data_IF_490915905983
#
_entry.id   IF_490915905983
#
_cell.length_a   1.000
_cell.length_b   1.000
_cell.length_c   1.000
_cell.angle_alpha   90.00
_cell.angle_beta   90.00
_cell.angle_gamma   90.00
#
_symmetry.space_group_name_H-M   'P 1'
#
loop_
_entity.id
_entity.type
_entity.pdbx_description
1 polymer ?
#
# COMPACT_ATOMS: atom_id res chain seq x y z
N UNK A 1 34.81 44.64 50.74
CA UNK A 1 33.41 43.94 50.72
C UNK A 1 32.54 44.43 49.26
N UNK A 2 31.72 43.28 48.82
CA UNK A 2 31.46 41.49 49.02
C UNK A 2 31.70 41.19 47.68
N UNK A 3 32.08 39.55 47.61
CA UNK A 3 32.27 38.89 47.35
C UNK A 3 31.57 38.10 46.13
N UNK A 4 31.49 37.91 44.97
CA UNK A 4 30.24 37.22 44.02
C UNK A 4 30.27 35.62 44.08
N UNK A 5 29.72 35.14 44.78
CA UNK A 5 29.49 33.95 44.95
C UNK A 5 28.06 32.99 43.49
N UNK A 6 28.64 32.40 42.87
CA UNK A 6 28.34 31.73 42.15
C UNK A 6 28.27 30.26 41.93
N UNK A 7 26.87 30.05 42.94
CA UNK A 7 26.32 28.79 43.17
C UNK A 7 25.88 27.94 41.39
N UNK A 8 26.79 26.64 41.06
CA UNK A 8 26.38 26.31 40.26
C UNK A 8 25.58 24.64 41.15
N UNK A 9 24.59 24.35 40.20
CA UNK A 9 23.77 23.34 40.96
C UNK A 9 23.73 22.02 40.12
N UNK A 10 24.87 21.35 40.52
CA UNK A 10 24.71 20.08 39.97
C UNK A 10 24.19 19.26 40.25
N UNK A 11 23.05 18.59 39.04
CA UNK A 11 21.96 17.56 40.08
C UNK A 11 22.52 15.66 39.60
N UNK A 12 22.55 15.47 40.49
CA UNK A 12 22.98 14.05 40.28
C UNK A 12 22.01 13.34 39.35
N UNK A 13 22.94 12.62 38.56
CA UNK A 13 22.24 11.14 37.92
C UNK A 13 21.67 9.80 38.75
N UNK A 14 20.85 9.52 38.77
CA UNK A 14 20.55 8.40 39.84
C UNK A 14 19.85 7.45 38.50
N UNK A 15 20.69 6.33 38.28
CA UNK A 15 19.94 4.79 37.37
C UNK A 15 19.77 4.09 38.34
N UNK A 16 18.30 3.93 38.55
CA UNK A 16 17.84 2.40 39.22
C UNK A 16 16.35 2.45 38.27
N UNK A 17 16.38 0.64 37.45
CA UNK A 17 15.83 0.03 37.68
C UNK A 17 14.49 0.31 36.64
N UNK A 18 14.62 -0.84 35.12
CA UNK A 18 13.69 -1.36 35.00
C UNK A 18 12.78 -2.28 35.38
N UNK A 19 11.72 -2.83 36.09
CA UNK A 19 11.19 -3.86 35.72
C UNK A 19 9.39 -3.62 37.16
N UNK A 20 8.83 -2.65 36.84
CA UNK A 20 7.83 -2.45 37.90
C UNK A 20 6.47 -1.85 36.83
N UNK A 21 6.53 -2.45 35.80
CA UNK A 21 5.11 -2.26 35.31
C UNK A 21 4.53 -3.50 34.33
N UNK A 22 4.35 -4.77 35.52
CA UNK A 22 3.66 -5.69 34.94
C UNK A 22 2.96 -6.18 36.19
N UNK A 23 2.50 -6.18 37.16
CA UNK A 23 1.83 -6.75 37.60
C UNK A 23 0.29 -5.42 38.36
N UNK A 24 -0.27 -4.75 37.94
CA UNK A 24 -0.73 -3.80 38.34
C UNK A 24 -2.07 -3.59 37.49
N UNK A 25 -2.83 -4.65 36.98
CA UNK A 25 -3.70 -4.51 35.50
C UNK A 25 -4.52 -5.75 35.23
N UNK A 26 -4.80 -6.88 36.26
CA UNK A 26 -4.81 -8.08 35.93
C UNK A 26 -6.14 -8.09 36.48
N UNK A 27 -7.45 -7.58 36.99
CA UNK A 27 -8.34 -7.78 37.92
C UNK A 27 -9.66 -6.63 38.05
N UNK A 28 -9.87 -6.11 36.83
CA UNK A 28 -11.20 -5.61 36.21
C UNK A 28 -11.70 -6.17 34.61
N UNK A 29 -11.52 -6.80 33.72
CA UNK A 29 -11.66 -7.25 32.48
C UNK A 29 -12.58 -8.46 32.82
N UNK A 30 -13.53 -9.10 33.28
CA UNK A 30 -14.78 -9.92 32.80
C UNK A 30 -15.81 -9.29 32.82
N UNK A 31 -16.60 -9.25 31.57
CA UNK A 31 -17.11 -10.27 30.88
C UNK A 31 -17.17 -9.77 29.37
N UNK A 32 -17.32 -10.73 28.41
CA UNK A 32 -17.57 -10.69 26.94
C UNK A 32 -15.67 -9.92 25.88
N UNK A 33 -15.41 -10.90 26.06
CA UNK A 33 -14.12 -11.25 25.47
C UNK A 33 -14.62 -11.97 24.10
N UNK A 34 -14.83 -11.27 22.81
CA UNK A 34 -14.93 -11.86 21.53
C UNK A 34 -13.40 -12.15 21.47
N UNK A 35 -13.48 -13.69 21.45
CA UNK A 35 -12.33 -14.30 20.93
C UNK A 35 -11.72 -13.39 19.34
N UNK A 36 -10.97 -12.61 19.40
CA UNK A 36 -10.26 -12.36 18.57
C UNK A 36 -9.08 -12.71 18.47
N UNK A 37 -9.01 -14.34 18.29
CA UNK A 37 -8.25 -15.19 17.53
C UNK A 37 -7.06 -14.66 16.33
N UNK A 38 -6.48 -14.12 17.31
CA UNK A 38 -5.05 -13.82 16.75
C UNK A 38 -4.50 -14.65 15.59
N UNK A 39 -4.19 -13.88 14.46
CA UNK A 39 -4.56 -15.53 13.43
C UNK A 39 -3.04 -16.48 13.59
N UNK A 40 -3.09 -17.71 14.20
CA UNK A 40 -1.99 -18.57 14.53
C UNK A 40 -1.25 -18.60 13.62
N UNK A 41 -0.09 -18.17 13.95
CA UNK A 41 1.55 -18.80 13.26
C UNK A 41 0.90 -19.74 12.47
N UNK A 42 0.11 -20.12 10.99
CA UNK A 42 0.44 -20.44 10.06
C UNK A 42 1.70 -20.58 8.88
N UNK A 43 2.59 -21.58 8.90
CA UNK A 43 3.86 -21.67 9.01
C UNK A 43 4.36 -20.23 8.28
N UNK A 44 5.71 -19.90 8.83
CA UNK A 44 6.51 -18.60 7.88
C UNK A 44 6.47 -18.95 6.63
N UNK A 45 5.64 -17.85 5.62
CA UNK A 45 6.49 -18.36 4.36
C UNK A 45 7.29 -17.77 4.02
N UNK A 46 8.27 -18.36 3.14
CA UNK A 46 9.34 -17.77 2.79
C UNK A 46 9.63 -16.43 2.15
N UNK A 47 10.17 -15.44 2.23
CA UNK A 47 10.11 -14.00 1.48
C UNK A 47 10.21 -14.20 -0.10
N UNK A 48 10.44 -15.51 -0.54
CA UNK A 48 10.03 -15.46 -1.97
C UNK A 48 8.61 -15.69 -2.43
N UNK A 49 7.77 -16.08 -1.19
CA UNK A 49 6.58 -16.17 -1.23
C UNK A 49 5.93 -14.99 -0.97
N UNK A 50 6.04 -14.62 0.23
CA UNK A 50 5.68 -12.98 0.23
C UNK A 50 5.74 -11.62 -0.60
N UNK A 51 6.68 -11.59 -1.63
CA UNK A 51 7.41 -11.04 -2.68
C UNK A 51 6.38 -10.94 -3.65
N UNK A 52 6.34 -11.99 -3.91
CA UNK A 52 5.71 -12.78 -5.49
C UNK A 52 4.68 -12.50 -4.99
N UNK A 53 3.24 -12.77 -4.26
CA UNK A 53 1.85 -12.24 -4.50
C UNK A 53 1.82 -11.33 -4.22
N UNK A 54 2.69 -9.73 -3.18
CA UNK A 54 2.72 -8.47 -3.25
C UNK A 54 3.02 -8.17 -4.57
N UNK A 55 3.77 -8.58 -5.28
CA UNK A 55 3.91 -8.01 -6.72
C UNK A 55 2.81 -8.38 -7.38
N UNK A 56 2.30 -9.65 -7.98
CA UNK A 56 0.77 -9.76 -8.10
C UNK A 56 -0.33 -8.50 -8.13
N UNK A 57 -0.13 -8.26 -6.32
CA UNK A 57 -1.69 -7.14 -6.28
C UNK A 57 -1.31 -5.91 -6.79
N UNK A 58 0.11 -5.76 -6.66
CA UNK A 58 1.00 -4.15 -7.24
C UNK A 58 0.51 -4.11 -8.72
N UNK A 59 0.55 -5.12 -9.65
CA UNK A 59 0.98 -5.40 -10.71
C UNK A 59 -0.09 -5.06 -11.51
N UNK A 60 -1.45 -5.56 -10.75
CA UNK A 60 -3.35 -5.65 -10.60
C UNK A 60 -3.61 -4.70 -10.68
N UNK A 61 -3.21 -3.85 -9.37
CA UNK A 61 -3.36 -2.32 -9.34
C UNK A 61 -2.79 -1.53 -10.49
N UNK A 62 -1.59 -1.37 -10.44
CA UNK A 62 -1.11 -0.29 -10.93
C UNK A 62 0.15 -0.69 -11.89
N UNK A 63 0.34 -2.10 -12.25
CA UNK A 63 1.13 -2.63 -13.73
C UNK A 63 0.54 -2.55 -14.79
N UNK A 64 1.04 -2.53 -15.84
CA UNK A 64 1.05 -2.73 -17.39
C UNK A 64 1.86 -3.38 -17.98
N UNK A 65 1.16 -4.85 -18.15
CA UNK A 65 1.36 -5.53 -19.18
C UNK A 65 1.43 -5.02 -20.99
N UNK A 66 2.61 -4.78 -21.64
CA UNK A 66 2.70 -4.24 -22.57
C UNK A 66 3.05 -5.27 -23.62
N UNK A 67 2.34 -6.23 -24.33
CA UNK A 67 2.27 -6.95 -25.06
C UNK A 67 1.98 -6.81 -26.44
N UNK A 68 3.46 -7.09 -27.27
CA UNK A 68 3.30 -6.89 -28.60
C UNK A 68 2.33 -8.26 -29.33
N UNK A 69 1.08 -7.52 -30.48
CA UNK A 69 0.28 -8.36 -31.20
C UNK A 69 1.19 -9.24 -32.47
N UNK A 70 2.39 -8.49 -32.64
CA UNK A 70 3.44 -9.39 -33.69
C UNK A 70 4.83 -9.37 -33.26
N UNK A 71 5.11 -10.42 -33.62
CA UNK A 71 6.75 -11.39 -32.98
C UNK A 71 7.60 -10.21 -33.80
N UNK A 72 7.43 -9.87 -34.82
CA UNK A 72 8.35 -8.68 -35.51
C UNK A 72 7.76 -7.30 -36.23
N UNK A 73 8.49 -6.20 -35.97
CA UNK A 73 8.05 -4.99 -36.80
C UNK A 73 8.17 -5.31 -38.18
N UNK A 74 7.24 -4.02 -38.87
CA UNK A 74 7.88 -4.48 -40.78
C UNK A 74 9.07 -4.58 -40.98
N UNK A 75 9.77 -3.65 -40.24
CA UNK A 75 11.29 -4.08 -40.57
C UNK A 75 12.17 -5.32 -40.46
N UNK A 76 11.07 -6.30 -39.77
CA UNK A 76 11.47 -7.48 -39.41
C UNK A 76 11.97 -7.68 -38.25
N UNK A 77 12.19 -6.55 -37.36
CA UNK A 77 12.99 -6.24 -35.99
C UNK A 77 12.05 -7.12 -34.92
N UNK A 78 12.48 -8.09 -34.09
CA UNK A 78 12.08 -8.74 -32.89
C UNK A 78 11.51 -7.67 -32.46
N UNK A 79 10.43 -7.91 -31.90
CA UNK A 79 9.38 -7.06 -30.43
C UNK A 79 9.53 -8.19 -29.20
N UNK A 80 9.74 -7.36 -28.67
CA UNK A 80 9.68 -7.62 -27.26
C UNK A 80 8.47 -6.81 -26.06
N UNK A 81 8.11 -7.67 -25.30
CA UNK A 81 7.32 -7.88 -23.90
C UNK A 81 8.12 -6.79 -23.32
N UNK A 82 7.04 -6.46 -22.50
CA UNK A 82 7.36 -5.26 -21.29
C UNK A 82 6.54 -4.86 -20.19
N UNK A 83 6.77 -5.07 -18.79
CA UNK A 83 6.06 -4.78 -17.58
C UNK A 83 6.29 -3.20 -16.73
N UNK A 84 5.37 -2.82 -17.27
CA UNK A 84 5.98 -1.25 -16.18
C UNK A 84 5.00 -0.89 -14.88
N UNK A 85 5.27 0.04 -14.05
CA UNK A 85 4.67 0.22 -12.78
C UNK A 85 5.30 1.28 -12.87
N UNK A 86 4.22 2.51 -12.42
CA UNK A 86 4.73 4.13 -12.70
C UNK A 86 4.31 4.25 -11.12
N UNK A 87 4.93 5.02 -10.38
CA UNK A 87 4.76 5.20 -8.72
C UNK A 87 4.78 7.30 -8.76
N UNK A 88 4.62 7.47 -8.09
CA UNK A 88 4.20 8.61 -7.19
C UNK A 88 6.14 9.00 -6.69
N UNK A 89 6.42 10.03 -7.34
CA UNK A 89 8.26 10.23 -6.71
C UNK A 89 8.09 9.93 -5.57
N UNK A 90 7.62 10.60 -4.86
CA UNK A 90 8.33 9.73 -3.29
C UNK A 90 8.00 8.55 -3.11
N UNK A 91 7.60 7.35 -3.64
CA UNK A 91 7.61 5.97 -3.74
C UNK A 91 9.05 5.85 -4.73
N UNK A 92 9.77 6.40 -4.91
CA UNK A 92 11.06 5.92 -5.89
C UNK A 92 11.62 4.76 -5.20
N UNK A 93 11.88 5.34 -4.15
CA UNK A 93 12.59 4.24 -2.93
C UNK A 93 11.95 2.71 -3.07
N UNK A 94 10.57 2.69 -3.72
CA UNK A 94 9.74 1.22 -3.69
C UNK A 94 10.12 0.60 -5.41
N UNK A 95 10.04 1.76 -5.70
CA UNK A 95 10.20 1.19 -7.36
C UNK A 95 12.08 0.49 -7.20
N UNK A 96 13.18 1.73 -6.66
CA UNK A 96 14.31 0.62 -6.76
C UNK A 96 14.48 -0.10 -5.91
N UNK A 97 13.85 -0.29 -4.60
CA UNK A 97 13.64 -1.68 -4.22
C UNK A 97 13.28 -3.32 -4.97
N UNK A 98 11.97 -2.69 -5.74
CA UNK A 98 11.51 -3.75 -6.38
C UNK A 98 12.53 -3.86 -7.50
N UNK A 99 13.33 -3.13 -8.54
CA UNK A 99 14.13 -3.15 -9.25
C UNK A 99 15.22 -4.12 -9.09
N UNK A 100 15.81 -3.38 -7.46
CA UNK A 100 16.79 -4.12 -7.00
C UNK A 100 16.55 -6.15 -6.91
N UNK A 101 15.19 -6.61 -6.81
CA UNK A 101 14.67 -8.08 -6.38
C UNK A 101 14.63 -8.14 -7.67
N UNK A 102 13.95 -7.79 -8.99
CA UNK A 102 12.95 -7.96 -10.51
C UNK A 102 14.40 -8.09 -11.65
N UNK A 103 15.34 -6.65 -11.02
CA UNK A 103 15.84 -6.02 -12.53
C UNK A 103 14.89 -5.52 -13.07
N UNK A 104 15.07 -4.83 -14.67
CA UNK A 104 14.78 -3.97 -14.99
C UNK A 104 15.15 -2.13 -14.78
N UNK A 105 14.65 -1.27 -15.74
CA UNK A 105 15.62 -0.26 -15.63
C UNK A 105 14.10 1.19 -14.46
N UNK A 106 15.04 1.84 -13.74
CA UNK A 106 14.15 2.70 -13.46
C UNK A 106 14.61 4.23 -14.24
N UNK A 107 13.42 5.31 -14.43
CA UNK A 107 13.12 6.38 -14.88
C UNK A 107 12.79 7.23 -14.26
N UNK A 108 13.23 8.07 -13.74
CA UNK A 108 12.41 9.82 -13.58
C UNK A 108 12.15 10.91 -14.29
N UNK A 109 11.15 10.70 -14.53
CA UNK A 109 10.39 11.42 -15.57
C UNK A 109 9.68 12.84 -15.00
N UNK A 110 9.58 14.00 -15.76
CA UNK A 110 9.53 15.35 -15.27
C UNK A 110 7.71 15.44 -15.40
N UNK A 111 7.30 16.77 -14.85
CA UNK A 111 6.28 16.58 -15.22
C UNK A 111 5.90 17.02 -16.64
N UNK A 112 4.89 16.60 -17.46
CA UNK A 112 4.50 17.28 -18.56
C UNK A 112 4.50 18.90 -19.13
N UNK A 113 5.04 19.79 -19.10
CA UNK A 113 4.82 20.94 -19.53
C UNK A 113 3.04 21.16 -19.90
N UNK A 114 2.31 22.07 -18.51
CA UNK A 114 1.63 22.51 -18.53
C UNK A 114 1.59 23.70 -19.44
N UNK A 115 1.61 23.75 -20.55
CA UNK A 115 1.13 24.79 -21.47
C UNK A 115 -0.22 25.34 -21.41
N UNK A 116 -0.35 26.00 -20.31
CA UNK A 116 -1.75 27.03 -20.49
C UNK A 116 -1.89 27.73 -21.30
N UNK A 117 -2.77 28.25 -22.19
CA UNK A 117 -2.84 28.94 -23.22
C UNK A 117 -3.27 30.26 -22.70
N UNK A 118 -3.63 30.53 -21.63
CA UNK A 118 -3.75 31.65 -20.36
C UNK A 118 -2.61 31.81 -19.76
N UNK A 119 -2.04 32.53 -19.32
CA UNK A 119 -0.62 33.08 -19.00
C UNK A 119 1.01 32.39 -19.80
N UNK A 120 0.98 33.31 -20.32
CA UNK A 120 2.58 33.25 -20.76
C UNK A 120 3.88 32.93 -19.77
N UNK A 121 3.33 32.16 -18.41
CA UNK A 121 4.48 31.47 -17.98
C UNK A 121 4.39 30.03 -17.44
N UNK A 122 5.09 29.68 -18.42
CA UNK A 122 5.41 28.05 -18.10
C UNK A 122 6.79 27.85 -16.64
N UNK A 123 5.98 27.75 -15.83
CA UNK A 123 6.69 27.48 -14.34
C UNK A 123 7.08 26.36 -14.97
N UNK A 124 8.37 26.13 -15.17
CA UNK A 124 9.22 25.07 -15.26
C UNK A 124 9.02 24.29 -13.67
N UNK A 125 8.72 23.19 -13.53
CA UNK A 125 8.85 22.43 -12.76
C UNK A 125 9.55 20.89 -13.23
N UNK A 126 10.89 21.53 -13.18
CA UNK A 126 12.21 20.67 -13.66
C UNK A 126 12.61 19.02 -12.57
N UNK A 127 11.84 19.19 -11.62
CA UNK A 127 11.76 18.13 -10.65
C UNK A 127 11.28 17.20 -11.08
N UNK A 128 11.06 15.62 -11.06
CA UNK A 128 10.67 15.15 -12.00
C UNK A 128 9.20 14.72 -10.80
N UNK A 129 8.13 13.98 -10.99
CA UNK A 129 6.74 14.12 -11.16
C UNK A 129 6.63 12.94 -10.21
N UNK A 130 6.94 11.47 -11.06
CA UNK A 130 6.87 10.02 -11.18
C UNK A 130 8.32 9.32 -11.16
N UNK A 131 8.15 8.60 -10.67
CA UNK A 131 9.39 7.35 -11.05
C UNK A 131 8.67 6.26 -12.02
N UNK A 132 9.23 5.72 -13.06
CA UNK A 132 8.90 4.69 -13.47
C UNK A 132 9.96 3.07 -13.65
N UNK A 133 9.25 2.02 -13.59
CA UNK A 133 10.33 0.93 -13.44
C UNK A 133 9.64 0.50 -14.25
N UNK A 134 10.46 0.11 -15.14
CA UNK A 134 10.24 -0.83 -16.61
C UNK A 134 11.12 -2.01 -16.46
N UNK A 135 10.51 -3.58 -17.04
CA UNK A 135 10.90 -4.58 -17.20
C UNK A 135 11.05 -4.76 -19.08
N UNK A 136 11.82 -4.83 -19.65
CA UNK A 136 12.37 -5.19 -20.72
C UNK A 136 13.39 -6.57 -20.95
N UNK A 137 13.99 -6.45 -20.52
CA UNK A 137 14.77 -8.31 -20.82
C UNK A 137 13.81 -9.16 -20.48
N UNK A 138 14.19 -10.26 -21.55
CA UNK A 138 13.83 -11.05 -21.72
C UNK A 138 13.68 -11.96 -20.38
N UNK A 139 14.62 -12.64 -19.91
CA UNK A 139 15.14 -12.88 -18.52
C UNK A 139 14.06 -12.39 -17.64
N UNK A 140 14.19 -11.27 -17.15
CA UNK A 140 13.22 -10.14 -15.96
C UNK A 140 11.68 -10.47 -16.22
N UNK A 141 11.43 -10.05 -17.63
CA UNK A 141 9.75 -10.55 -17.79
C UNK A 141 9.47 -11.69 -17.80
N UNK A 142 9.68 -12.86 -18.20
CA UNK A 142 9.83 -14.46 -18.08
C UNK A 142 9.99 -14.94 -17.06
N UNK A 143 10.56 -14.08 -15.79
CA UNK A 143 11.05 -14.32 -14.10
C UNK A 143 9.41 -14.13 -13.87
N UNK A 144 9.50 -12.53 -14.00
CA UNK A 144 8.07 -11.88 -13.29
C UNK A 144 6.91 -12.85 -13.49
N UNK A 145 7.02 -13.25 -15.03
CA UNK A 145 5.59 -13.59 -15.49
C UNK A 145 5.44 -14.85 -14.55
N UNK A 146 6.15 -16.19 -14.49
CA UNK A 146 6.55 -17.15 -14.00
C UNK A 146 6.25 -17.21 -12.39
N UNK A 147 6.76 -16.04 -11.83
CA UNK A 147 6.26 -15.61 -10.37
C UNK A 147 4.74 -15.36 -10.01
N UNK A 148 4.09 -14.34 -10.78
CA UNK A 148 3.05 -14.08 -10.47
C UNK A 148 2.01 -15.03 -10.92
N UNK A 149 2.10 -15.92 -12.15
CA UNK A 149 1.17 -16.39 -12.81
C UNK A 149 0.61 -17.51 -12.00
N UNK A 150 -0.78 -17.76 -11.70
CA UNK A 150 -1.05 -18.39 -10.54
C UNK A 150 -1.92 -17.72 -9.46
N UNK A 151 -1.08 -16.23 -9.02
CA UNK A 151 -1.39 -15.08 -8.34
C UNK A 151 -2.22 -13.89 -7.89
N UNK A 152 -2.40 -13.95 -9.64
CA UNK A 152 -3.47 -12.96 -9.84
C UNK A 152 -4.85 -13.18 -9.33
N UNK A 153 -5.99 -12.46 -9.41
CA UNK A 153 -7.15 -12.24 -9.00
C UNK A 153 -8.57 -11.32 -9.62
N UNK A 154 -7.83 -10.39 -10.32
CA UNK A 154 -8.50 -10.00 -11.43
C UNK A 154 -8.47 -10.15 -12.42
N UNK A 155 -9.55 -9.57 -13.74
CA UNK A 155 -9.29 -9.83 -14.94
C UNK A 155 -8.19 -9.53 -15.61
N UNK A 156 -7.58 -8.73 -15.26
CA UNK A 156 -6.31 -8.42 -15.76
C UNK A 156 -4.99 -9.81 -15.90
N UNK A 157 -5.92 -10.44 -15.37
CA UNK A 157 -5.16 -12.47 -16.18
C UNK A 157 -5.30 -12.44 -17.28
N UNK A 158 -5.79 -11.89 -17.97
CA UNK A 158 -6.38 -11.86 -19.48
C UNK A 158 -5.05 -11.35 -20.39
N UNK A 159 -4.44 -10.25 -19.73
CA UNK A 159 -3.03 -9.32 -20.09
C UNK A 159 -2.31 -10.52 -19.75
N UNK A 160 -2.15 -10.87 -18.77
CA UNK A 160 -0.70 -11.84 -18.19
C UNK A 160 -1.01 -13.26 -19.39
N UNK A 161 -2.10 -13.54 -19.70
CA UNK A 161 -2.18 -14.77 -20.45
C UNK A 161 -1.50 -14.18 -22.24
N UNK A 162 -2.01 -13.56 -22.67
CA UNK A 162 -1.67 -12.79 -23.92
C UNK A 162 -0.55 -12.60 -23.53
N UNK A 163 0.54 -11.81 -22.46
CA UNK A 163 2.06 -12.27 -22.53
C UNK A 163 2.38 -13.43 -22.47
N UNK A 164 1.77 -14.84 -22.03
CA UNK A 164 2.58 -16.08 -21.67
C UNK A 164 2.24 -16.46 -22.97
N UNK A 165 1.15 -15.92 -23.98
CA UNK A 165 1.18 -16.68 -25.55
C UNK A 165 2.56 -15.85 -26.35
N UNK A 166 2.78 -14.80 -25.86
CA UNK A 166 3.43 -14.20 -27.03
C UNK A 166 5.14 -14.61 -26.48
N UNK A 167 5.29 -14.81 -25.56
CA UNK A 167 6.63 -15.62 -24.68
C UNK A 167 6.57 -17.01 -25.02
N UNK A 168 5.72 -17.66 -25.18
CA UNK A 168 5.93 -18.86 -25.70
C UNK A 168 5.93 -19.08 -27.35
N UNK A 169 5.31 -18.37 -27.95
CA UNK A 169 5.99 -17.71 -29.36
C UNK A 169 6.85 -17.40 -29.75
N UNK A 170 8.17 -17.41 -28.59
CA UNK A 170 9.29 -16.78 -28.72
C UNK A 170 10.38 -18.14 -27.93
N UNK A 171 9.66 -19.43 -28.16
CA UNK A 171 10.00 -20.29 -27.17
C UNK A 171 10.18 -20.51 -25.91
N UNK A 172 9.55 -19.93 -25.11
CA UNK A 172 9.35 -20.09 -23.97
C UNK A 172 7.90 -21.35 -23.48
N UNK A 173 7.72 -21.90 -22.53
CA UNK A 173 7.32 -23.08 -22.25
C UNK A 173 5.89 -22.83 -20.90
N UNK A 174 5.46 -21.75 -20.92
CA UNK A 174 4.90 -21.35 -20.09
C UNK A 174 2.92 -21.57 -19.64
N UNK A 175 3.16 -22.74 -18.72
CA UNK A 175 1.57 -23.11 -18.78
C UNK A 175 1.37 -21.91 -18.03
N UNK A 176 -0.39 -21.56 -18.33
CA UNK A 176 -1.73 -20.58 -18.14
C UNK A 176 -1.92 -20.98 -16.37
N UNK A 177 -1.86 -20.45 -15.54
CA UNK A 177 -2.25 -20.63 -14.27
C UNK A 177 -3.62 -20.10 -14.29
N UNK A 178 -4.68 -20.68 -13.17
CA UNK A 178 -6.15 -20.38 -12.94
C UNK A 178 -5.68 -19.01 -12.21
N UNK A 179 -6.74 -17.99 -11.68
CA UNK A 179 -6.74 -16.98 -10.69
C UNK A 179 -6.76 -17.16 -9.18
N UNK A 180 -6.46 -16.85 -8.85
CA UNK A 180 -5.81 -17.28 -6.81
C UNK A 180 -7.05 -17.42 -6.32
N UNK A 181 -7.28 -18.36 -5.65
CA UNK A 181 -8.59 -18.26 -4.94
C UNK A 181 -8.60 -18.61 -3.02
N UNK A 182 -7.43 -18.23 -3.01
CA UNK A 182 -6.72 -18.31 -1.54
C UNK A 182 -7.07 -17.56 -0.47
N UNK A 183 -7.64 -17.92 0.41
CA UNK A 183 -8.30 -16.72 1.53
C UNK A 183 -6.74 -15.52 1.13
N UNK A 184 -7.80 -14.01 1.43
CA UNK A 184 -6.73 -13.21 1.72
C UNK A 184 -5.81 -12.94 2.37
N UNK A 185 -6.23 -13.44 3.55
CA UNK A 185 -4.96 -13.48 4.81
C UNK A 185 -4.47 -14.58 4.27
N UNK A 186 -4.28 -15.15 3.96
CA UNK A 186 -3.23 -16.52 3.50
C UNK A 186 -1.67 -15.96 3.08
N UNK A 187 -1.76 -14.45 2.12
CA UNK A 187 -0.81 -13.92 1.69
C UNK A 187 -0.80 -12.67 1.70
N UNK A 188 0.08 -11.91 1.37
CA UNK A 188 0.81 -10.51 0.69
C UNK A 188 -0.16 -9.74 -0.58
N UNK A 189 -1.15 -10.22 -1.33
CA UNK A 189 -1.28 -10.13 -2.79
C UNK A 189 -2.46 -8.65 -2.25
N UNK A 190 -3.15 -8.88 -1.01
CA UNK A 190 -4.11 -7.33 -0.69
C UNK A 190 -2.94 -6.36 -0.48
N UNK A 191 -2.17 -6.89 -0.06
CA UNK A 191 -1.13 -5.35 0.70
C UNK A 191 -0.59 -4.98 -0.75
N UNK A 192 -0.30 -5.98 -1.87
CA UNK A 192 0.00 -4.72 -2.84
C UNK A 192 -0.57 -4.10 -3.93
N UNK A 193 -2.12 -4.77 -3.58
CA UNK A 193 -3.21 -4.04 -4.44
C UNK A 193 -3.82 -3.17 -3.62
N UNK A 194 -3.29 -2.70 -1.93
CA UNK A 194 -3.94 -1.78 -1.18
C UNK A 194 -2.72 -0.38 -1.70
N UNK A 195 -1.16 -0.80 -1.46
CA UNK A 195 0.03 -0.19 -2.49
C UNK A 195 -0.53 0.56 -3.89
N UNK A 196 -1.52 0.04 -4.11
CA UNK A 196 -1.76 0.56 -5.59
C UNK A 196 -3.02 1.91 -5.78
N UNK A 197 -4.18 1.64 -4.59
CA UNK A 197 -5.17 2.02 -4.50
C UNK A 197 -6.01 2.66 -3.23
N UNK A 198 -5.52 1.85 -2.62
CA UNK A 198 -5.71 2.06 -0.76
C UNK A 198 -5.10 3.39 -0.79
N UNK A 199 -6.10 4.03 0.89
CA UNK A 199 -6.40 5.23 1.24
C UNK A 199 -6.36 5.22 2.63
N UNK A 200 -5.73 5.62 3.26
CA UNK A 200 -6.03 6.06 4.75
C UNK A 200 -6.17 7.53 5.16
N UNK A 201 -7.42 7.25 5.82
CA UNK A 201 -7.66 8.72 6.38
C UNK A 201 -8.32 9.21 7.46
N UNK A 202 -8.09 9.91 8.30
CA UNK A 202 -8.08 10.52 9.45
C UNK A 202 -9.18 11.67 9.46
N UNK A 203 -10.65 11.89 9.51
CA UNK A 203 -11.79 12.72 9.41
C UNK A 203 -11.46 13.54 10.63
N UNK A 204 -12.38 14.56 10.75
CA UNK A 204 -12.67 16.00 12.11
C UNK A 204 -11.84 16.48 11.57
N UNK A 205 -11.41 17.78 12.96
CA UNK A 205 -10.98 18.65 13.09
C UNK A 205 -11.33 19.66 11.86
N UNK A 206 -12.21 19.85 11.43
CA UNK A 206 -12.46 21.05 10.79
C UNK A 206 -13.66 22.00 11.60
N UNK A 207 -13.79 23.02 11.02
CA UNK A 207 -15.04 24.31 11.65
C UNK A 207 -16.13 23.91 11.82
N UNK A 208 -16.27 22.55 11.04
CA UNK A 208 -18.07 22.03 10.50
C UNK A 208 -18.43 21.75 11.66
N UNK A 209 -19.38 22.36 12.69
CA UNK A 209 -19.71 21.41 13.91
C UNK A 209 -20.60 20.02 13.72
N UNK A 210 -20.36 19.69 12.30
CA UNK A 210 -20.76 17.99 11.91
C UNK A 210 -19.81 17.08 12.32
N UNK A 211 -18.89 17.59 12.03
CA UNK A 211 -17.51 17.08 11.46
C UNK A 211 -17.57 16.40 12.89
N UNK A 212 -17.29 14.86 13.14
CA UNK A 212 -16.66 14.12 14.07
C UNK A 212 -15.21 13.29 13.49
N UNK A 213 -14.92 12.98 14.63
CA UNK A 213 -13.56 12.47 14.47
C UNK A 213 -13.88 10.62 13.59
N UNK A 214 -13.15 10.50 12.57
CA UNK A 214 -13.42 8.87 12.70
C UNK A 214 -11.62 8.23 11.47
N UNK A 215 -11.72 7.42 11.93
CA UNK A 215 -10.56 6.81 11.38
C UNK A 215 -11.01 5.93 10.35
N UNK A 216 -10.69 6.10 8.68
CA UNK A 216 -11.41 5.27 8.05
C UNK A 216 -10.06 4.76 6.96
N UNK A 217 -10.51 3.93 6.12
CA UNK A 217 -9.56 2.80 5.16
C UNK A 217 -10.90 3.14 4.38
N UNK A 218 -10.44 3.80 2.63
CA UNK A 218 -10.90 3.63 1.45
C UNK A 218 -9.90 2.45 0.29
N UNK A 219 -10.59 1.66 -0.45
CA UNK A 219 -10.19 0.59 -1.34
C UNK A 219 -11.29 0.90 -2.36
N UNK A 220 -10.58 2.13 -3.67
CA UNK A 220 -11.46 1.82 -4.43
C UNK A 220 -10.65 1.53 -6.11
N UNK A 221 -12.01 0.71 -7.02
CA UNK A 221 -11.80 0.51 -7.88
C UNK A 221 -12.37 0.74 -8.74
N UNK A 222 -12.79 1.04 -9.95
CA UNK A 222 -13.25 1.12 -10.94
C UNK A 222 -14.46 -0.19 -11.29
N UNK A 223 -15.21 -0.18 -11.61
CA UNK A 223 -16.46 -1.72 -11.97
C UNK A 223 -15.86 -2.31 -12.95
N UNK A 224 -15.54 -2.12 -13.84
CA UNK A 224 -15.04 -2.94 -15.23
C UNK A 224 -13.60 -2.98 -15.09
N UNK A 225 -12.82 -3.84 -15.59
CA UNK A 225 -11.30 -3.85 -16.49
C UNK A 225 -11.76 -3.37 -18.10
N UNK A 226 -10.75 -3.26 -18.41
CA UNK A 226 -10.12 -3.21 -19.72
C UNK A 226 -10.50 -3.78 -20.24
N UNK A 227 -10.76 -5.55 -20.22
CA UNK A 227 -11.50 -6.97 -21.07
C UNK A 227 -13.28 -6.44 -20.80
N UNK A 228 -13.80 -5.24 -20.13
CA UNK A 228 -14.64 -5.09 -19.97
C UNK A 228 -15.60 -6.25 -19.12
N UNK A 229 -15.04 -6.92 -18.32
CA UNK A 229 -15.24 -7.73 -17.00
C UNK A 229 -15.62 -6.74 -15.72
N UNK A 230 -16.34 -7.50 -15.03
CA UNK A 230 -16.29 -6.52 -13.47
C UNK A 230 -15.45 -7.44 -12.60
N UNK A 231 -15.14 -5.89 -11.91
CA UNK A 231 -13.98 -6.39 -10.52
C UNK A 231 -15.17 -6.65 -9.00
N UNK A 232 -16.51 -6.60 -9.50
CA UNK A 232 -17.55 -6.76 -8.69
C UNK A 232 -17.52 -8.35 -7.36
N UNK A 233 -17.02 -8.78 -8.33
CA UNK A 233 -16.86 -10.35 -7.71
C UNK A 233 -15.08 -10.39 -6.76
N UNK A 234 -14.30 -9.84 -6.85
CA UNK A 234 -13.21 -9.51 -6.38
C UNK A 234 -13.38 -8.50 -4.99
N UNK A 235 -14.68 -7.31 -5.66
CA UNK A 235 -14.58 -6.31 -4.51
C UNK A 235 -15.20 -6.87 -3.54
N UNK A 236 -16.89 -7.98 -3.38
CA UNK A 236 -17.60 -8.44 -3.04
C UNK A 236 -16.51 -9.67 -1.61
N UNK A 237 -15.52 -10.27 -2.13
CA UNK A 237 -14.75 -11.27 -1.39
C UNK A 237 -13.73 -10.32 -0.66
N UNK A 238 -13.27 -9.16 -0.74
CA UNK A 238 -12.75 -7.99 0.00
C UNK A 238 -13.69 -7.65 1.14
N UNK A 239 -14.95 -7.55 0.64
CA UNK A 239 -15.79 -6.69 1.31
C UNK A 239 -16.18 -7.74 2.80
N UNK A 240 -16.54 -8.89 2.12
CA UNK A 240 -16.52 -10.14 3.40
C UNK A 240 -15.18 -10.26 4.09
N UNK A 241 -14.33 -10.33 3.74
CA UNK A 241 -13.12 -10.39 4.57
C UNK A 241 -12.99 -9.65 5.49
N UNK A 242 -12.97 -8.17 5.03
CA UNK A 242 -12.75 -6.53 5.93
C UNK A 242 -14.26 -6.70 6.90
N UNK A 243 -15.38 -7.02 6.40
CA UNK A 243 -16.67 -7.10 6.93
C UNK A 243 -17.42 -6.03 6.97
N UNK A 244 -17.63 -5.35 5.86
CA UNK A 244 -17.96 -4.10 5.50
C UNK A 244 -18.74 -4.57 4.69
N UNK A 245 -19.75 -3.50 4.11
CA UNK A 245 -20.38 -3.52 2.67
C UNK A 245 -19.61 -2.85 1.47
N UNK A 246 -20.20 -3.73 0.52
CA UNK A 246 -19.76 -2.67 -0.79
C UNK A 246 -20.40 -1.48 -0.95
N UNK A 247 -19.30 -0.47 -1.71
CA UNK A 247 -20.36 0.83 -1.77
C UNK A 247 -20.19 0.87 -3.25
N UNK A 248 -20.81 1.89 -3.62
CA UNK A 248 -20.92 2.22 -5.10
C UNK A 248 -20.67 3.89 -5.66
N UNK A 249 -19.81 4.36 -6.42
CA UNK A 249 -20.03 5.44 -6.35
C UNK A 249 -20.13 5.84 -8.39
N UNK A 250 -21.30 6.76 -8.45
CA UNK A 250 -21.09 7.17 -9.95
C UNK A 250 -20.74 8.44 -10.20
N UNK A 251 -19.46 8.71 -10.43
CA UNK A 251 -19.26 10.15 -11.43
C UNK A 251 -20.14 11.06 -12.35
N UNK A 252 -19.86 10.04 -13.48
CA UNK A 252 -20.61 10.45 -14.69
C UNK A 252 -21.15 8.92 -15.29
N UNK A 253 -21.95 9.13 -16.49
CA UNK A 253 -22.68 7.82 -17.22
C UNK A 253 -21.52 6.54 -17.49
N UNK A 254 -20.09 6.91 -17.01
CA UNK A 254 -19.47 5.83 -17.88
C UNK A 254 -18.30 5.96 -16.87
N UNK A 255 -18.32 6.15 -15.47
CA UNK A 255 -17.41 6.01 -14.50
C UNK A 255 -17.91 5.72 -13.27
N UNK A 256 -17.94 4.24 -13.22
CA UNK A 256 -18.53 4.21 -12.07
C UNK A 256 -17.33 3.07 -11.26
N UNK A 257 -17.67 3.55 -9.84
CA UNK A 257 -16.79 2.80 -9.11
C UNK A 257 -17.09 1.67 -7.96
N UNK A 258 -16.37 0.89 -7.45
CA UNK A 258 -16.78 -0.01 -6.56
C UNK A 258 -15.84 1.06 -5.02
N UNK A 259 -15.78 0.89 -3.68
CA UNK A 259 -15.49 1.65 -2.77
C UNK A 259 -16.17 0.77 -1.68
N UNK A 260 -14.83 0.70 -0.88
CA UNK A 260 -14.71 -0.38 0.34
C UNK A 260 -14.16 0.80 1.44
N UNK A 261 -15.11 1.22 2.46
CA UNK A 261 -14.81 1.88 3.43
C UNK A 261 -14.94 1.21 4.79
N UNK A 262 -13.35 1.16 5.65
CA UNK A 262 -13.84 0.76 7.04
C UNK A 262 -14.34 1.89 7.54
N UNK A 263 -14.81 1.53 8.72
CA UNK A 263 -15.46 2.87 9.88
C UNK A 263 -15.90 2.38 10.93
N UNK A 264 -15.81 1.39 11.62
CA UNK A 264 -16.08 0.40 12.71
C UNK A 264 -14.85 0.05 13.69
N UNK A 265 -14.68 -0.64 14.56
CA UNK A 265 -13.67 -1.09 15.29
C UNK A 265 -13.34 -2.14 14.97
N UNK A 266 -14.47 -2.98 14.33
CA UNK A 266 -14.26 -4.65 13.96
C UNK A 266 -13.64 -4.93 12.89
N UNK A 267 -14.09 -4.07 11.28
CA UNK A 267 -13.33 -3.63 10.35
C UNK A 267 -11.70 -3.12 10.51
N UNK A 268 -11.55 -1.94 11.57
CA UNK A 268 -10.15 -1.48 11.24
C UNK A 268 -8.94 -2.48 12.03
N UNK A 269 -9.55 -3.10 13.26
CA UNK A 269 -9.04 -4.11 13.55
C UNK A 269 -8.43 -5.26 12.70
N UNK A 270 -9.55 -5.60 11.60
CA UNK A 270 -8.78 -7.21 11.20
C UNK A 270 -7.68 -6.34 9.69
N UNK A 271 -8.14 -5.15 8.78
CA UNK A 271 -7.29 -4.52 8.09
C UNK A 271 -5.68 -4.38 9.06
N UNK A 272 -5.73 -4.02 10.55
CA UNK A 272 -4.52 -3.39 11.16
C UNK A 272 -3.80 -5.23 11.24
N UNK A 273 -4.74 -5.94 11.49
CA UNK A 273 -4.03 -7.97 11.42
C UNK A 273 -3.48 -8.31 10.44
N UNK A 274 -4.10 -7.93 9.53
CA UNK A 274 -3.47 -8.03 8.00
C UNK A 274 -2.27 -7.50 7.32
N UNK A 275 -2.28 -5.87 7.70
CA UNK A 275 -1.54 -4.80 7.58
C UNK A 275 0.25 -5.24 8.16
N UNK A 276 -0.22 -5.60 9.56
CA UNK A 276 1.22 -6.26 10.59
C UNK A 276 1.30 -7.54 10.03
N UNK A 277 1.08 -8.23 9.54
CA UNK A 277 1.07 -9.72 9.27
C UNK A 277 1.76 -9.47 7.85
N UNK A 278 1.24 -8.79 6.52
CA UNK A 278 1.67 -8.17 5.79
C UNK A 278 1.88 -7.08 5.00
N UNK A 279 3.10 -6.27 5.75
CA UNK A 279 3.12 -4.81 4.93
C UNK A 279 2.87 -4.26 3.70
N UNK A 280 2.91 -3.27 3.86
CA UNK A 280 3.19 -2.18 2.83
C UNK A 280 4.74 -1.55 2.11
N UNK A 281 4.90 -1.46 1.34
CA UNK A 281 6.21 -1.43 0.76
C UNK A 281 6.32 0.00 0.51
N UNK A 282 5.10 0.86 -0.06
CA UNK A 282 5.06 2.34 -0.15
C UNK A 282 5.07 3.32 0.69
N UNK A 283 5.18 4.08 1.04
CA UNK A 283 4.95 5.29 1.73
C UNK A 283 4.00 5.59 2.31
N UNK A 284 2.92 4.89 2.20
CA UNK A 284 1.50 4.62 2.38
C UNK A 284 1.58 3.70 3.79
N UNK A 285 2.79 2.77 4.02
CA UNK A 285 3.04 2.23 5.27
C UNK A 285 3.45 3.01 5.77
N UNK A 286 3.57 4.37 6.42
CA UNK A 286 3.64 5.14 7.37
C UNK A 286 2.10 6.06 7.46
N UNK A 287 1.63 5.93 6.58
CA UNK A 287 0.34 6.44 6.57
C UNK A 287 -0.48 5.67 7.30
N UNK A 288 -0.34 4.18 6.98
CA UNK A 288 -0.57 3.31 7.81
C UNK A 288 -0.89 3.67 9.23
N UNK A 289 0.74 3.25 9.47
CA UNK A 289 1.29 3.07 11.17
C UNK A 289 0.60 4.50 11.79
N UNK A 290 0.58 5.85 11.08
CA UNK A 290 0.03 6.58 11.75
C UNK A 290 -1.59 6.76 11.70
N UNK A 291 -2.05 5.89 10.72
CA UNK A 291 -3.92 5.88 11.00
C UNK A 291 -3.86 4.95 12.02
N UNK A 292 -2.96 3.55 12.38
CA UNK A 292 -3.30 2.71 13.39
C UNK A 292 -2.96 3.35 14.54
N UNK A 293 -2.21 4.46 14.46
CA UNK A 293 -1.87 5.01 15.99
C UNK A 293 -3.01 5.89 16.28
N UNK A 294 -3.77 6.15 15.49
CA UNK A 294 -4.92 7.04 16.26
C UNK A 294 -6.36 6.38 16.31
N UNK A 295 -6.23 4.77 14.90
CA UNK A 295 -7.05 4.36 15.00
C UNK A 295 -7.39 3.49 16.89
N UNK A 296 -6.10 3.60 17.51
CA UNK A 296 -5.99 2.64 18.78
C UNK A 296 -6.01 4.03 19.64
N UNK A 297 -5.68 5.33 19.60
CA UNK A 297 -6.65 6.15 20.43
C UNK A 297 -8.19 5.95 20.53
N UNK A 298 -8.01 6.28 19.28
CA UNK A 298 -9.80 6.44 18.75
C UNK A 298 -10.38 5.37 19.80
N UNK A 299 -10.41 3.80 19.08
CA UNK A 299 -10.60 2.73 19.73
C UNK A 299 -10.64 2.83 21.61
N UNK A 300 -10.13 3.17 21.75
CA UNK A 300 -9.60 3.12 23.79
C UNK A 300 -10.07 4.66 24.26
N UNK A 301 -10.88 5.26 23.74
CA UNK A 301 -11.40 6.52 24.21
C UNK A 301 -10.81 7.62 24.42
N UNK A 302 -9.53 7.29 24.24
CA UNK A 302 -8.42 8.39 25.02
C UNK A 302 -8.48 9.59 24.11
N UNK A 303 -9.15 9.67 23.01
CA UNK A 303 -9.28 11.20 22.46
C UNK A 303 -10.27 12.14 22.71
N UNK A 304 -10.49 11.60 24.13
CA UNK A 304 -11.03 12.32 25.27
C UNK A 304 -10.09 13.34 25.82
N UNK A 305 -9.16 12.73 26.35
CA UNK A 305 -7.81 13.80 26.43
C UNK A 305 -7.21 14.55 25.56
N UNK A 306 -6.93 15.79 25.88
CA UNK A 306 -6.75 17.27 25.16
C UNK A 306 -5.15 16.79 24.96
N UNK A 307 -4.39 16.50 24.96
CA UNK A 307 -3.35 16.17 24.73
C UNK A 307 -3.11 14.93 23.94
N UNK A 308 -4.25 13.60 23.76
CA UNK A 308 -4.33 12.74 23.12
C UNK A 308 -4.90 12.96 21.49
N UNK A 309 -6.08 14.06 21.61
CA UNK A 309 -6.60 14.49 20.97
C UNK A 309 -5.87 15.50 20.03
N UNK A 310 -4.92 16.22 19.97
CA UNK A 310 -4.18 16.94 19.83
C UNK A 310 -2.87 16.35 19.59
N UNK A 311 -2.88 15.06 19.61
CA UNK A 311 -1.74 13.69 19.02
C UNK A 311 -2.66 12.70 17.65
N UNK A 312 -3.91 13.28 17.44
CA UNK A 312 -4.33 12.89 16.99
C UNK A 312 -4.39 13.79 15.36
N UNK A 313 -4.68 14.70 15.53
CA UNK A 313 -4.53 16.10 14.79
C UNK A 313 -3.20 16.18 14.17
N UNK A 314 -1.87 16.65 14.80
CA UNK A 314 -1.06 16.19 14.20
C UNK A 314 -0.51 14.85 13.43
N UNK A 315 -0.69 13.72 13.74
CA UNK A 315 -0.64 12.74 12.89
C UNK A 315 -1.46 12.84 11.82
N UNK A 316 -2.66 13.21 11.76
CA UNK A 316 -3.64 13.91 10.41
C UNK A 316 -3.15 14.75 9.61
N UNK A 317 -2.41 16.02 10.07
CA UNK A 317 -1.69 17.16 9.99
C UNK A 317 -0.10 16.42 8.76
N UNK A 318 0.34 15.23 9.66
CA UNK A 318 1.37 14.96 8.41
C UNK A 318 1.53 13.44 8.05
N UNK A 319 0.08 13.32 7.58
CA UNK A 319 -0.32 11.95 6.31
C UNK A 319 -0.34 11.86 5.25
N UNK A 320 -0.41 11.04 4.45
CA UNK A 320 -0.53 11.24 3.38
C UNK A 320 0.02 12.07 2.03
N UNK A 321 -0.54 13.56 1.89
CA UNK A 321 0.20 14.53 0.47
C UNK A 321 0.68 15.58 1.80
N UNK A 322 0.93 15.37 2.71
CA UNK A 322 0.95 16.78 3.58
C UNK A 322 2.40 16.17 4.26
N UNK A 323 2.67 14.54 4.03
CA UNK A 323 4.08 14.04 4.75
C UNK A 323 5.32 14.84 3.81
N UNK A 324 6.15 15.32 4.68
CA UNK A 324 7.46 15.66 4.31
C UNK A 324 8.61 14.88 5.18
N UNK A 325 8.38 14.00 5.89
CA UNK A 325 9.46 13.02 6.53
C UNK A 325 9.28 11.55 6.31
N UNK A 326 9.94 10.78 5.42
CA UNK A 326 9.84 9.38 4.90
C UNK A 326 11.18 8.29 5.43
N UNK A 327 10.68 7.90 6.38
CA UNK A 327 11.72 6.47 6.52
C UNK A 327 11.56 4.84 5.81
N UNK A 328 12.42 4.61 5.21
CA UNK A 328 12.45 3.43 4.58
C UNK A 328 13.05 2.15 5.12
N UNK A 329 12.83 1.88 7.00
CA UNK A 329 13.31 1.55 7.75
C UNK A 329 12.61 -0.09 7.14
N UNK A 330 11.60 0.26 7.37
CA UNK A 330 10.74 -1.35 6.39
C UNK A 330 11.18 -2.26 5.22
N UNK A 331 12.02 -1.60 4.24
CA UNK A 331 12.71 -2.24 3.48
C UNK A 331 13.47 -3.00 3.95
N UNK A 332 14.38 -2.39 5.36
CA UNK A 332 15.31 -3.31 5.27
C UNK A 332 15.18 -5.08 5.89
N UNK A 333 14.04 -5.14 6.15
CA UNK A 333 13.71 -6.33 6.61
C UNK A 333 13.19 -7.18 5.54
N UNK A 334 12.58 -6.46 4.72
CA UNK A 334 12.82 -7.53 3.11
C UNK A 334 13.94 -8.35 2.83
N UNK A 335 15.30 -7.05 2.96
CA UNK A 335 16.64 -7.50 2.09
C UNK A 335 17.27 -8.36 3.19
N UNK A 336 16.47 -8.63 4.39
CA UNK A 336 17.55 -9.35 5.62
C UNK A 336 17.13 -10.36 5.94
N UNK A 337 15.75 -10.79 5.27
CA UNK A 337 15.57 -12.35 5.36
C UNK A 337 15.24 -13.19 3.66
#
# INVERSE_FOLDING_TARGET
MAIIMVLIYIMPIYLVEKDIFNTVGLSVLSSHTFLVRRYSNQGGKTEPEYISYYLAGLIEGDGHFNTPKKLKTPSGTARVAAIEVVFALKDRPTAALLQSLFGGKLYDHPNKKITSPLRGLALLRDEPARARWLIQDKKSVTNIINLINGKLRTPKINSLYEMIDFLNAKGDNIIKLPLDSSPLNSNAWLAGFIDADGHFAIKGFTSNPKSHLAIQFHLTQRKTDKSGESLEKLMLKITEFIQVKLNERVFSEKFHQFVICTSNRVSNNILIDYLNTYPLLSSKYLDFKDWETANNIYINKLHKDPVQFEKVRNLKANMNNNRTYFSWAHHEQILSR
#
